data_IF_416089298811
#
_entry.id   IF_416089298811
#
_cell.length_a   1.000
_cell.length_b   1.000
_cell.length_c   1.000
_cell.angle_alpha   90.00
_cell.angle_beta   90.00
_cell.angle_gamma   90.00
#
_symmetry.space_group_name_H-M   'P 1'
#
loop_
_entity.id
_entity.type
_entity.pdbx_description
1 polymer ?
#
# COMPACT_ATOMS: atom_id res chain seq x y z
N UNK A 1 -30.71 -16.97 -40.47
CA UNK A 1 -30.86 -16.06 -39.31
C UNK A 1 -31.78 -16.92 -38.22
N UNK A 2 -31.25 -17.41 -37.11
CA UNK A 2 -32.06 -16.09 -36.62
C UNK A 2 -31.13 -16.12 -34.73
N UNK A 3 -30.80 -15.17 -34.15
CA UNK A 3 -29.75 -15.06 -33.02
C UNK A 3 -29.65 -16.20 -31.98
N UNK A 4 -28.24 -15.99 -31.55
CA UNK A 4 -27.58 -16.64 -30.23
C UNK A 4 -27.54 -15.87 -29.59
N UNK A 5 -28.09 -16.03 -28.18
CA UNK A 5 -28.63 -15.10 -27.00
C UNK A 5 -27.60 -15.46 -25.88
N UNK A 6 -26.15 -15.40 -25.97
CA UNK A 6 -25.14 -15.99 -24.89
C UNK A 6 -25.76 -14.12 -23.51
N UNK A 7 -25.97 -14.47 -22.71
CA UNK A 7 -26.71 -13.92 -21.62
C UNK A 7 -25.03 -13.78 -20.88
N UNK A 8 -24.58 -12.48 -21.02
CA UNK A 8 -23.87 -12.10 -20.48
C UNK A 8 -23.37 -11.76 -18.65
N UNK A 9 -22.81 -12.34 -17.66
CA UNK A 9 -22.75 -12.89 -16.33
C UNK A 9 -22.53 -11.05 -16.26
N UNK A 10 -22.65 -10.13 -15.49
CA UNK A 10 -22.45 -8.66 -14.90
C UNK A 10 -21.94 -9.31 -13.58
N UNK A 11 -20.59 -9.94 -13.73
CA UNK A 11 -19.79 -9.66 -12.58
C UNK A 11 -19.92 -8.48 -11.93
N UNK A 12 -20.47 -7.62 -10.75
CA UNK A 12 -19.48 -6.87 -9.92
C UNK A 12 -18.39 -6.46 -9.65
N UNK A 13 -17.51 -6.16 -10.33
CA UNK A 13 -16.14 -6.10 -9.79
C UNK A 13 -16.37 -4.81 -9.03
N UNK A 14 -16.12 -5.29 -7.68
CA UNK A 14 -16.48 -3.91 -6.67
C UNK A 14 -14.64 -3.69 -7.51
N UNK A 15 -14.93 -2.32 -7.92
CA UNK A 15 -13.76 -1.39 -8.33
C UNK A 15 -12.99 -1.35 -7.03
N UNK A 16 -12.05 -1.47 -6.40
CA UNK A 16 -11.26 -0.85 -5.19
C UNK A 16 -10.77 0.73 -6.01
N UNK A 17 -11.83 1.55 -5.41
CA UNK A 17 -11.18 3.13 -5.53
C UNK A 17 -9.50 3.11 -5.23
N UNK A 18 -8.64 3.67 -6.42
CA UNK A 18 -7.32 3.43 -5.55
C UNK A 18 -7.34 4.37 -4.33
N UNK A 19 -7.08 3.81 -3.10
CA UNK A 19 -6.88 4.54 -1.90
C UNK A 19 -5.67 5.53 -2.02
N UNK A 20 -5.93 7.16 -1.71
CA UNK A 20 -4.94 8.05 -1.29
C UNK A 20 -3.93 7.49 -0.84
N UNK A 21 -3.09 8.54 -1.28
CA UNK A 21 -1.41 7.87 -0.48
C UNK A 21 -1.29 8.42 1.17
N UNK A 22 -2.26 9.05 1.35
CA UNK A 22 -2.17 9.14 2.92
C UNK A 22 -3.65 8.20 3.98
N UNK A 23 -4.40 7.66 2.88
CA UNK A 23 -5.02 6.20 3.30
C UNK A 23 -4.10 5.33 3.22
N UNK A 24 -3.09 4.83 2.48
CA UNK A 24 -2.44 3.94 2.52
C UNK A 24 -1.33 4.25 4.10
N UNK A 25 -0.66 5.21 3.72
CA UNK A 25 0.24 5.56 4.98
C UNK A 25 -0.41 5.52 6.40
N UNK A 26 -1.88 5.84 6.11
CA UNK A 26 -2.36 5.67 7.92
C UNK A 26 -2.98 4.42 8.17
N UNK A 27 -3.57 3.28 7.08
CA UNK A 27 -3.64 1.54 7.30
C UNK A 27 -2.46 1.39 7.36
N UNK A 28 -1.33 1.56 7.06
CA UNK A 28 -0.34 0.57 7.11
C UNK A 28 0.58 1.01 8.47
N UNK A 29 0.40 2.90 9.17
CA UNK A 29 0.84 3.01 10.14
C UNK A 29 -0.01 2.29 11.40
N UNK A 30 -1.69 2.28 11.00
CA UNK A 30 -2.69 1.39 12.49
C UNK A 30 -2.12 -0.08 11.91
N UNK A 31 -1.83 -0.88 10.95
CA UNK A 31 -1.36 -2.34 10.89
C UNK A 31 0.00 -2.44 11.62
N UNK A 32 0.82 -1.58 11.06
CA UNK A 32 2.93 -1.67 11.80
C UNK A 32 2.85 -1.25 13.48
N UNK A 33 2.16 -0.43 14.03
CA UNK A 33 2.35 0.39 15.01
C UNK A 33 3.84 1.27 14.81
N UNK A 34 3.76 1.77 13.69
CA UNK A 34 4.92 2.43 13.15
C UNK A 34 4.12 4.02 12.89
N UNK A 35 4.70 5.05 13.30
CA UNK A 35 4.20 6.52 12.74
C UNK A 35 3.78 6.17 11.38
N UNK A 36 3.33 7.18 10.93
CA UNK A 36 3.03 7.57 9.76
C UNK A 36 4.37 8.10 8.60
N UNK A 37 5.19 8.55 9.82
CA UNK A 37 6.70 9.45 8.92
C UNK A 37 7.43 8.65 8.69
N UNK A 38 7.53 7.25 9.90
CA UNK A 38 8.12 6.12 9.57
C UNK A 38 7.66 5.11 8.52
N UNK A 39 6.40 4.85 8.43
CA UNK A 39 5.43 4.81 7.17
C UNK A 39 6.19 5.28 5.86
N UNK A 40 6.13 6.30 5.88
CA UNK A 40 6.57 7.18 4.28
C UNK A 40 7.80 7.05 3.94
N UNK A 41 8.99 7.01 5.28
CA UNK A 41 9.97 7.00 5.01
C UNK A 41 10.61 5.99 4.35
N UNK A 42 9.71 4.09 4.44
CA UNK A 42 9.50 2.95 4.11
C UNK A 42 9.12 3.51 2.88
N UNK A 43 8.17 3.87 2.36
CA UNK A 43 7.39 3.58 1.01
C UNK A 43 8.31 4.58 0.37
N UNK A 44 8.61 5.69 0.58
CA UNK A 44 8.61 6.61 -0.41
C UNK A 44 10.21 6.92 -0.65
N UNK A 45 10.72 8.05 -0.37
CA UNK A 45 12.28 8.76 -1.03
C UNK A 45 12.91 8.79 0.37
N UNK A 46 13.44 7.49 0.68
CA UNK A 46 14.11 7.43 2.23
C UNK A 46 15.22 8.72 2.55
N UNK A 47 15.91 9.35 1.90
CA UNK A 47 17.13 10.29 1.68
C UNK A 47 16.40 11.49 2.24
N UNK A 48 15.26 11.90 2.08
CA UNK A 48 14.39 12.82 2.55
C UNK A 48 14.10 13.01 4.05
N UNK A 49 14.54 11.65 4.94
CA UNK A 49 14.05 11.90 5.88
C UNK A 49 15.48 11.86 7.02
N UNK A 50 16.11 13.13 7.97
CA UNK A 50 17.02 13.07 8.36
C UNK A 50 17.57 12.02 9.51
N UNK A 51 16.20 11.23 9.49
CA UNK A 51 16.08 10.04 10.77
C UNK A 51 16.98 9.00 9.95
N UNK A 52 16.78 8.96 8.59
CA UNK A 52 16.84 7.61 8.06
C UNK A 52 18.23 6.64 8.51
N UNK A 53 19.38 7.55 8.57
CA UNK A 53 20.38 6.54 9.15
C UNK A 53 20.34 5.96 9.92
N UNK A 54 19.38 6.25 11.37
CA UNK A 54 19.86 6.29 12.50
C UNK A 54 18.20 5.08 12.85
N UNK A 55 17.42 5.16 12.29
CA UNK A 55 16.11 4.62 12.66
C UNK A 55 15.62 3.65 11.35
N UNK A 56 16.19 3.58 10.35
CA UNK A 56 15.35 2.69 9.15
C UNK A 56 15.51 1.28 9.33
N UNK A 57 16.56 1.08 9.43
CA UNK A 57 16.66 -0.43 9.35
C UNK A 57 15.73 -1.17 10.48
N UNK A 58 15.83 -0.53 12.05
CA UNK A 58 14.70 -0.76 12.78
C UNK A 58 13.00 -0.82 12.09
N UNK A 59 13.02 0.25 11.92
CA UNK A 59 11.52 0.91 11.54
C UNK A 59 11.18 -0.32 10.13
N UNK A 60 11.91 -0.71 9.27
CA UNK A 60 11.65 -2.00 8.00
C UNK A 60 11.88 -3.16 8.94
N UNK A 61 12.29 -3.33 9.89
CA UNK A 61 12.57 -4.87 10.18
C UNK A 61 10.65 -5.05 10.98
N UNK A 62 10.91 -3.95 11.64
CA UNK A 62 9.53 -3.90 12.40
C UNK A 62 7.97 -4.05 11.50
N UNK A 63 8.39 -2.77 10.43
CA UNK A 63 7.48 -2.85 9.41
C UNK A 63 6.69 -4.27 8.52
N UNK A 64 8.26 -5.60 8.27
CA UNK A 64 8.48 -6.73 7.84
C UNK A 64 7.86 -7.34 8.78
N UNK A 65 7.64 -7.73 10.18
CA UNK A 65 7.83 -8.54 10.90
C UNK A 65 5.83 -8.69 11.47
N UNK A 66 5.45 -6.82 11.26
CA UNK A 66 3.89 -6.66 11.41
C UNK A 66 3.46 -7.40 9.76
N UNK A 67 3.28 -6.98 9.00
CA UNK A 67 3.12 -7.37 7.94
C UNK A 67 3.68 -9.05 7.36
N UNK A 68 4.62 -9.22 7.82
CA UNK A 68 4.71 -10.91 7.12
C UNK A 68 5.57 -10.39 5.57
N UNK A 69 6.78 -11.69 5.35
CA UNK A 69 7.48 -11.04 4.50
C UNK A 69 6.87 -11.40 2.60
N UNK A 70 6.11 -12.10 2.51
CA UNK A 70 5.05 -12.39 1.57
C UNK A 70 3.96 -10.45 0.95
N UNK A 71 3.26 -10.33 2.31
CA UNK A 71 2.25 -8.96 2.28
C UNK A 71 3.52 -7.84 1.62
N UNK A 72 4.67 -7.92 2.43
CA UNK A 72 5.33 -7.62 2.08
C UNK A 72 6.17 -7.29 0.60
N UNK A 73 6.58 -8.20 -0.02
CA UNK A 73 6.85 -8.11 -1.05
C UNK A 73 5.94 -8.53 -2.58
N UNK A 74 4.87 -8.08 -1.68
CA UNK A 74 3.54 -7.88 -2.45
C UNK A 74 3.09 -6.48 -2.53
N UNK A 75 3.39 -5.96 -1.45
CA UNK A 75 3.21 -4.60 -1.33
C UNK A 75 4.76 -3.50 -2.34
N UNK A 76 5.47 -3.66 -2.31
CA UNK A 76 6.70 -3.62 -2.88
C UNK A 76 7.00 -4.16 -4.30
N UNK A 77 5.84 -4.68 -4.88
CA UNK A 77 6.05 -5.18 -6.20
C UNK A 77 4.83 -4.30 -6.76
N UNK A 78 3.92 -3.44 -6.13
CA UNK A 78 3.38 -2.86 -6.41
C UNK A 78 1.87 -3.55 -6.58
N UNK A 79 1.41 -4.48 -6.07
CA UNK A 79 0.54 -5.52 -5.64
C UNK A 79 -0.56 -5.25 -4.91
N UNK A 80 -1.72 -5.12 -4.80
CA UNK A 80 -2.77 -5.08 -3.58
C UNK A 80 -2.39 -6.28 -2.58
N UNK A 81 -2.55 -5.57 -1.23
CA UNK A 81 -2.33 -6.50 -0.03
C UNK A 81 -3.87 -5.81 0.89
N UNK A 82 -4.07 -7.04 1.43
CA UNK A 82 -5.03 -6.79 2.62
C UNK A 82 -4.82 -6.33 3.57
N UNK A 83 -5.18 -4.95 4.12
CA UNK A 83 -4.71 -4.37 5.76
C UNK A 83 -6.33 -4.29 6.24
N UNK A 84 -6.35 -5.59 7.09
CA UNK A 84 -7.89 -5.21 8.12
C UNK A 84 -9.40 -5.86 7.12
N UNK A 85 -10.02 -4.97 6.84
CA UNK A 85 -11.02 -4.88 5.91
C UNK A 85 -10.36 -3.97 4.43
N UNK A 86 -9.10 -3.54 4.38
CA UNK A 86 -9.36 -2.70 2.99
C UNK A 86 -8.47 -3.27 2.46
N UNK A 87 -8.13 -2.88 0.91
CA UNK A 87 -7.38 -3.19 0.31
C UNK A 87 -6.43 -2.36 -0.09
N UNK A 88 -5.03 -2.69 -0.22
CA UNK A 88 -4.41 -1.38 -0.07
C UNK A 88 -2.77 -1.58 -1.10
N UNK A 89 -2.97 -0.55 -2.34
CA UNK A 89 -2.01 -0.64 -2.90
C UNK A 89 -0.97 0.45 -3.26
N UNK A 90 0.41 0.36 -3.23
CA UNK A 90 1.46 1.41 -4.05
C UNK A 90 1.17 1.98 -5.43
N UNK A 91 0.33 1.47 -6.41
CA UNK A 91 0.45 1.59 -7.83
C UNK A 91 -0.64 3.13 -7.43
N UNK A 92 -1.36 3.12 -6.82
CA UNK A 92 -2.31 4.58 -6.80
C UNK A 92 -1.02 5.91 -6.10
N UNK A 93 0.12 5.53 -5.53
CA UNK A 93 0.77 6.49 -4.67
C UNK A 93 1.88 6.90 -5.97
N UNK A 94 1.77 7.89 -6.62
CA UNK A 94 3.05 8.53 -6.99
C UNK A 94 4.07 9.00 -5.85
N UNK A 95 5.19 8.69 -6.31
CA UNK A 95 6.87 8.85 -5.62
C UNK A 95 6.53 10.42 -5.70
N UNK A 96 5.83 11.48 -5.49
CA UNK A 96 5.46 12.73 -5.98
C UNK A 96 4.73 13.01 -4.69
N UNK A 97 4.02 12.17 -4.49
CA UNK A 97 3.03 12.16 -3.57
C UNK A 97 2.85 12.38 -1.73
N UNK A 98 3.93 11.28 -1.79
CA UNK A 98 4.74 10.83 -0.64
C UNK A 98 5.21 12.02 0.07
N UNK A 99 6.29 12.66 -0.81
CA UNK A 99 6.94 14.03 -0.52
C UNK A 99 6.70 15.44 0.22
N UNK A 100 5.03 15.43 -0.79
CA UNK A 100 4.33 16.83 -0.85
C UNK A 100 3.47 16.92 0.85
N UNK A 101 4.47 17.56 1.43
CA UNK A 101 3.72 18.11 2.72
C UNK A 101 4.98 18.73 3.50
#
# INVERSE_FOLDING_TARGET
>A
MNARTVLFAVAMAAAALPASANEVVSSLSAETGLSQRKVQMILGNRTAYAEYPYTYQRSLAQFKRALGDERYQRLMAGHSIRVGDREVALSGVSARDVAAK
#
